data_IF_590768726716
#
_entry.id   IF_590768726716
#
_cell.length_a   1.000
_cell.length_b   1.000
_cell.length_c   1.000
_cell.angle_alpha   90.00
_cell.angle_beta   90.00
_cell.angle_gamma   90.00
#
_symmetry.space_group_name_H-M   'P 1'
#
loop_
_entity.id
_entity.type
_entity.pdbx_description
1 polymer ?
#
# COMPACT_ATOMS: atom_id res chain seq x y z
N UNK A 1 3.23 58.82 64.79
CA UNK A 1 2.25 58.74 63.83
C UNK A 1 2.83 57.99 62.75
N UNK A 2 1.95 56.59 62.35
CA UNK A 2 2.70 55.57 61.94
C UNK A 2 2.85 55.18 60.66
N UNK A 3 3.40 54.00 60.54
CA UNK A 3 3.14 53.14 59.69
C UNK A 3 3.50 52.02 59.51
N UNK A 4 2.84 51.09 59.23
CA UNK A 4 2.91 49.45 58.89
C UNK A 4 4.36 48.78 58.49
N UNK A 5 4.58 47.60 59.56
CA UNK A 5 4.45 45.96 59.18
C UNK A 5 4.47 46.09 57.84
N UNK A 6 5.26 44.95 57.37
CA UNK A 6 4.70 43.38 56.60
C UNK A 6 6.13 42.75 56.57
N UNK A 7 6.32 41.95 56.93
CA UNK A 7 7.12 40.60 56.53
C UNK A 7 6.74 40.15 55.05
N UNK A 8 7.74 39.70 54.06
CA UNK A 8 6.87 38.50 53.00
C UNK A 8 8.88 38.21 52.10
N UNK A 9 9.21 37.05 53.03
CA UNK A 9 9.16 35.47 52.62
C UNK A 9 9.97 35.58 50.57
N UNK A 10 10.89 35.18 51.40
CA UNK A 10 11.92 35.12 50.04
C UNK A 10 11.06 33.48 49.61
N UNK A 11 10.70 33.70 48.43
CA UNK A 11 10.21 32.37 47.32
C UNK A 11 10.87 31.87 46.63
N UNK A 12 11.84 30.63 46.76
CA UNK A 12 12.77 30.18 45.74
C UNK A 12 11.43 30.18 44.38
N UNK A 13 11.68 30.56 43.25
CA UNK A 13 10.94 29.42 42.17
C UNK A 13 11.96 28.69 41.95
N UNK A 14 11.79 27.41 42.32
CA UNK A 14 12.10 25.99 41.47
C UNK A 14 11.57 25.48 40.12
N UNK A 15 12.36 26.63 39.22
CA UNK A 15 12.37 26.26 37.74
C UNK A 15 12.65 24.72 37.45
N UNK A 16 11.45 23.78 37.28
CA UNK A 16 11.31 22.43 36.77
C UNK A 16 11.25 22.93 34.93
N UNK A 17 12.68 23.00 34.98
CA UNK A 17 12.56 22.81 33.11
C UNK A 17 11.84 20.93 33.06
N UNK A 18 10.80 21.36 32.62
CA UNK A 18 10.19 20.56 31.92
C UNK A 18 10.63 20.06 30.73
N UNK A 19 12.08 19.48 30.28
CA UNK A 19 12.35 19.38 29.02
C UNK A 19 11.40 18.43 28.40
N UNK A 20 10.57 19.22 27.43
CA UNK A 20 9.58 18.61 26.37
C UNK A 20 10.91 17.46 25.75
N UNK A 21 10.82 16.08 26.00
CA UNK A 21 11.61 15.75 24.68
C UNK A 21 10.33 15.65 23.50
N UNK A 22 10.39 16.95 22.74
CA UNK A 22 9.86 16.06 21.29
C UNK A 22 10.36 14.75 20.56
N UNK A 23 10.09 13.63 20.97
CA UNK A 23 10.59 12.56 19.80
C UNK A 23 10.62 13.48 18.74
N UNK A 24 11.71 13.35 17.81
CA UNK A 24 11.73 13.42 16.59
C UNK A 24 10.96 12.36 15.96
N UNK A 25 9.63 12.59 15.63
CA UNK A 25 8.97 11.99 14.33
C UNK A 25 9.83 12.29 13.35
N UNK A 26 9.78 11.01 13.15
CA UNK A 26 10.58 10.40 11.37
C UNK A 26 10.08 11.19 10.56
N UNK A 27 10.26 12.05 10.02
CA UNK A 27 9.71 12.90 9.17
C UNK A 27 9.27 12.49 7.88
N UNK A 28 9.68 11.02 7.86
CA UNK A 28 9.05 10.28 6.22
C UNK A 28 8.62 9.41 6.68
N UNK A 29 8.08 9.20 8.08
CA UNK A 29 6.96 8.64 8.27
C UNK A 29 5.77 9.51 8.08
N UNK A 30 4.31 8.82 7.62
CA UNK A 30 3.18 9.47 7.26
C UNK A 30 1.98 8.36 7.40
N UNK A 31 0.97 9.16 7.10
CA UNK A 31 -0.38 8.33 6.93
C UNK A 31 -1.26 8.86 6.17
N UNK A 32 -1.92 7.93 5.39
CA UNK A 32 -2.86 7.92 4.26
C UNK A 32 -4.48 7.49 4.72
N UNK A 33 -5.26 8.19 4.83
CA UNK A 33 -6.60 8.16 4.44
C UNK A 33 -7.22 7.37 3.41
N UNK A 34 -8.25 6.46 3.24
CA UNK A 34 -8.69 6.01 2.43
C UNK A 34 -10.40 5.78 2.42
N UNK A 35 -10.91 5.97 1.48
CA UNK A 35 -12.60 5.98 1.82
C UNK A 35 -13.21 6.00 0.43
N UNK A 36 -14.37 4.91 0.62
CA UNK A 36 -15.03 4.80 -0.37
C UNK A 36 -14.39 3.99 -1.82
N UNK A 37 -13.55 3.05 -1.15
CA UNK A 37 -13.08 2.23 -2.14
C UNK A 37 -13.30 1.00 -2.70
N UNK A 38 -12.58 0.32 -3.87
CA UNK A 38 -13.12 -0.51 -4.31
C UNK A 38 -11.30 -1.07 -4.69
N UNK A 39 -11.23 -2.49 -5.01
CA UNK A 39 -10.01 -2.80 -5.20
C UNK A 39 -10.23 -4.19 -6.13
N UNK A 40 -9.34 -4.46 -7.16
CA UNK A 40 -8.98 -5.64 -7.32
C UNK A 40 -7.28 -6.41 -6.65
N UNK A 41 -7.49 -7.70 -6.74
CA UNK A 41 -6.50 -8.37 -5.75
C UNK A 41 -6.25 -9.61 -6.49
N UNK A 42 -5.33 -9.59 -7.43
CA UNK A 42 -4.63 -10.98 -8.01
C UNK A 42 -3.70 -11.36 -7.38
N UNK A 43 -3.46 -12.92 -6.30
CA UNK A 43 -2.64 -13.48 -6.40
C UNK A 43 -1.78 -15.11 -6.80
N UNK A 44 -1.16 -14.74 -7.45
CA UNK A 44 -0.63 -15.75 -8.74
C UNK A 44 0.89 -16.40 -8.37
N UNK A 45 1.08 -17.92 -8.84
CA UNK A 45 2.30 -18.33 -8.86
C UNK A 45 3.47 -17.70 -9.70
N UNK A 46 4.74 -17.48 -9.42
CA UNK A 46 5.38 -17.02 -10.41
C UNK A 46 7.06 -18.06 -10.34
N UNK A 47 7.69 -17.91 -10.50
CA UNK A 47 9.09 -18.49 -10.92
C UNK A 47 9.84 -17.55 -9.74
N UNK A 48 10.26 -18.55 -8.47
CA UNK A 48 11.14 -18.24 -7.86
C UNK A 48 11.88 -17.75 -7.95
N UNK A 49 13.24 -18.04 -9.25
CA UNK A 49 14.17 -17.47 -9.61
C UNK A 49 13.86 -15.99 -10.00
N UNK A 50 13.40 -15.51 -10.69
CA UNK A 50 12.99 -14.50 -11.15
C UNK A 50 12.52 -13.61 -9.95
N UNK A 51 11.40 -14.18 -8.82
CA UNK A 51 11.26 -13.15 -7.88
C UNK A 51 12.35 -12.83 -6.82
N UNK A 52 13.34 -13.66 -7.09
CA UNK A 52 14.39 -13.69 -5.69
C UNK A 52 15.36 -12.31 -7.00
N UNK A 53 15.25 -12.09 -8.02
CA UNK A 53 15.87 -11.09 -8.48
C UNK A 53 15.44 -9.87 -8.11
N UNK A 54 14.35 -9.81 -7.68
CA UNK A 54 13.14 -8.28 -7.09
C UNK A 54 13.16 -8.01 -5.58
N UNK A 55 13.50 -9.26 -5.13
CA UNK A 55 13.66 -9.23 -3.51
C UNK A 55 14.81 -9.58 -2.67
N UNK A 56 15.46 -7.76 -2.35
CA UNK A 56 16.75 -8.20 -1.79
C UNK A 56 17.06 -9.40 -0.73
N UNK A 57 18.35 -9.44 -0.24
CA UNK A 57 18.56 -10.11 0.89
C UNK A 57 17.91 -9.59 2.77
N UNK A 58 17.29 -10.38 2.96
CA UNK A 58 16.62 -10.11 4.59
C UNK A 58 15.39 -9.94 4.81
N UNK A 59 15.04 -10.75 3.21
CA UNK A 59 13.12 -10.94 3.02
C UNK A 59 13.30 -12.51 2.68
N UNK A 60 11.96 -13.35 3.25
CA UNK A 60 12.38 -14.23 3.17
C UNK A 60 10.51 -14.29 2.21
N UNK A 61 10.66 -14.93 1.44
CA UNK A 61 9.28 -15.47 0.06
C UNK A 61 8.89 -16.23 0.98
N UNK A 62 7.98 -15.86 0.50
CA UNK A 62 6.75 -17.01 0.99
C UNK A 62 6.97 -18.07 -0.27
N UNK A 63 6.55 -19.68 0.62
CA UNK A 63 6.97 -20.44 -0.35
C UNK A 63 8.27 -21.19 -0.66
N UNK A 64 9.14 -20.10 -0.82
CA UNK A 64 10.88 -20.50 -1.30
C UNK A 64 11.50 -21.85 -0.58
N UNK A 65 10.89 -21.89 0.54
CA UNK A 65 11.40 -23.55 1.04
C UNK A 65 10.62 -24.80 0.02
N UNK A 66 9.56 -24.43 -0.70
CA UNK A 66 9.23 -25.52 -1.46
C UNK A 66 9.27 -25.39 -2.73
N UNK A 67 10.28 -24.57 -3.26
CA UNK A 67 11.14 -23.89 -5.09
C UNK A 67 9.43 -22.87 -5.31
N UNK A 68 8.72 -22.40 -4.58
CA UNK A 68 7.55 -21.02 -4.67
C UNK A 68 7.92 -20.03 -4.80
N UNK A 69 7.09 -19.58 -5.71
CA UNK A 69 6.73 -17.75 -5.11
C UNK A 69 5.81 -17.73 -5.80
N UNK A 70 4.87 -16.36 -5.27
CA UNK A 70 3.66 -15.69 -5.99
C UNK A 70 3.88 -13.71 -6.13
N UNK A 71 3.01 -13.76 -7.00
CA UNK A 71 3.33 -11.92 -7.23
C UNK A 71 1.76 -11.74 -6.84
N UNK A 72 1.78 -10.61 -6.59
CA UNK A 72 0.44 -9.90 -6.11
C UNK A 72 0.55 -9.15 -6.45
N UNK A 73 -0.99 -8.67 -7.30
CA UNK A 73 -1.00 -7.60 -7.85
C UNK A 73 -2.41 -6.77 -7.33
N UNK A 74 -2.14 -5.46 -7.44
CA UNK A 74 -3.27 -4.63 -6.68
C UNK A 74 -3.68 -3.85 -7.76
N UNK A 75 -5.00 -3.26 -7.56
CA UNK A 75 -5.07 -2.04 -7.89
C UNK A 75 -6.41 -1.56 -7.42
N UNK A 76 -7.14 -0.34 -7.35
CA UNK A 76 -7.91 0.39 -6.26
C UNK A 76 -8.42 1.19 -7.05
N UNK A 77 -9.38 2.17 -6.39
CA UNK A 77 -10.24 3.00 -7.03
C UNK A 77 -10.73 3.66 -5.64
N UNK A 78 -10.66 4.97 -5.49
CA UNK A 78 -11.08 5.24 -3.99
C UNK A 78 -11.48 6.97 -4.44
N UNK A 79 -13.07 7.04 -3.71
CA UNK A 79 -13.46 8.63 -4.19
C UNK A 79 -12.70 9.54 -3.18
N UNK A 80 -11.99 9.07 -2.16
CA UNK A 80 -11.14 10.04 -1.25
C UNK A 80 -10.04 9.49 -0.99
N UNK A 81 -9.02 10.08 -1.49
CA UNK A 81 -7.56 9.82 -0.36
C UNK A 81 -7.03 11.09 0.01
N UNK A 82 -6.31 10.94 1.42
CA UNK A 82 -5.54 12.22 1.95
C UNK A 82 -4.20 11.62 2.69
N UNK A 83 -3.48 12.23 2.01
CA UNK A 83 -1.93 12.27 3.08
C UNK A 83 -1.71 12.72 4.29
N UNK A 84 -1.25 12.35 5.36
CA UNK A 84 -1.19 13.49 6.40
C UNK A 84 -2.38 14.33 6.59
N UNK A 85 -2.33 15.68 6.61
CA UNK A 85 -3.69 16.68 6.58
C UNK A 85 -3.53 17.63 5.19
N UNK A 86 -3.45 16.84 3.79
CA UNK A 86 -3.47 17.12 2.65
C UNK A 86 -5.02 16.81 2.64
N UNK A 87 -5.88 17.59 1.73
CA UNK A 87 -7.03 17.52 1.15
C UNK A 87 -7.11 16.73 0.48
N UNK A 88 -8.34 15.77 0.66
CA UNK A 88 -8.92 14.65 0.28
C UNK A 88 -9.29 15.14 -1.44
N UNK A 89 -8.79 13.76 -2.27
CA UNK A 89 -8.83 13.95 -3.31
C UNK A 89 -9.14 12.05 -3.97
N UNK A 90 -10.08 12.58 -5.12
CA UNK A 90 -10.28 11.27 -5.67
C UNK A 90 -8.87 10.74 -5.94
N UNK A 91 -8.66 9.15 -5.99
CA UNK A 91 -7.29 8.50 -6.75
C UNK A 91 -7.65 7.16 -6.83
N UNK A 92 -6.76 6.86 -7.73
CA UNK A 92 -6.52 5.46 -8.03
C UNK A 92 -4.92 5.08 -7.79
N UNK A 93 -4.78 3.51 -7.58
CA UNK A 93 -3.20 3.35 -7.51
C UNK A 93 -3.24 2.31 -8.16
N UNK A 94 -2.39 1.52 -8.43
CA UNK A 94 -1.64 0.48 -8.90
C UNK A 94 -0.49 -0.48 -7.79
N UNK A 95 -0.57 -1.64 -7.71
CA UNK A 95 0.88 -1.63 -6.68
C UNK A 95 1.06 -3.43 -7.10
N UNK A 96 2.31 -3.53 -7.24
CA UNK A 96 2.77 -4.64 -7.70
C UNK A 96 3.49 -5.50 -6.69
N UNK A 97 3.77 -6.80 -6.48
CA UNK A 97 5.09 -7.25 -5.57
C UNK A 97 5.20 -9.04 -4.92
N UNK A 98 5.93 -9.27 -4.81
CA UNK A 98 6.04 -10.69 -3.97
C UNK A 98 5.84 -11.16 -3.31
N UNK A 99 4.99 -11.82 -2.44
CA UNK A 99 4.72 -12.36 -1.50
C UNK A 99 5.69 -13.01 -0.67
N UNK A 100 5.57 -12.58 0.55
CA UNK A 100 6.36 -12.55 1.68
C UNK A 100 6.10 -13.05 2.91
N UNK A 101 6.69 -14.01 3.69
CA UNK A 101 6.87 -14.50 5.25
C UNK A 101 7.03 -12.74 6.19
N UNK A 102 6.15 -12.34 7.33
CA UNK A 102 6.19 -11.63 7.39
C UNK A 102 7.31 -11.44 8.72
N UNK A 103 8.16 -9.86 7.66
CA UNK A 103 9.27 -9.55 8.45
C UNK A 103 9.07 -9.08 10.29
N UNK A 104 7.88 -9.51 10.70
CA UNK A 104 8.06 -8.67 11.78
C UNK A 104 6.85 -9.07 12.61
N UNK A 105 6.42 -10.38 11.98
CA UNK A 105 5.25 -11.24 12.60
C UNK A 105 3.61 -10.78 12.30
N UNK A 106 3.71 -9.54 11.36
CA UNK A 106 2.45 -8.97 11.77
C UNK A 106 1.71 -9.27 10.23
N UNK A 107 0.31 -9.14 10.27
CA UNK A 107 -0.47 -8.30 8.50
C UNK A 107 -0.78 -9.71 8.13
N UNK A 108 -2.15 -9.69 8.00
CA UNK A 108 -2.52 -10.84 7.57
C UNK A 108 -1.99 -11.53 5.97
N UNK A 109 -1.54 -10.64 4.90
CA UNK A 109 -0.73 -10.44 4.02
C UNK A 109 0.34 -9.56 4.11
N UNK A 110 1.90 -10.12 3.32
CA UNK A 110 2.63 -9.68 3.41
C UNK A 110 3.74 -9.45 1.81
N UNK A 111 3.85 -8.73 1.82
CA UNK A 111 4.36 -8.31 0.19
C UNK A 111 5.64 -7.53 -0.30
N UNK A 112 6.60 -7.69 -0.97
CA UNK A 112 7.88 -6.65 -0.84
C UNK A 112 7.03 -6.11 -1.92
N UNK A 113 7.25 -4.55 -2.47
CA UNK A 113 6.55 -3.64 -3.40
C UNK A 113 7.67 -4.18 -4.30
N UNK A 114 7.48 -3.99 -5.40
CA UNK A 114 8.27 -4.47 -6.79
C UNK A 114 7.50 -2.99 -7.66
N UNK A 115 6.63 -2.40 -7.84
CA UNK A 115 5.90 -1.64 -8.60
C UNK A 115 4.96 -0.93 -7.59
N UNK A 116 4.49 0.84 -7.48
CA UNK A 116 3.79 1.54 -6.77
C UNK A 116 3.80 2.55 -7.81
N UNK A 117 2.51 2.89 -8.58
CA UNK A 117 1.63 3.70 -9.26
C UNK A 117 0.63 4.62 -9.00
N UNK A 118 0.23 5.75 -8.68
CA UNK A 118 -0.61 6.47 -8.35
C UNK A 118 -1.16 8.46 -9.13
N UNK A 119 -1.86 8.22 -9.38
CA UNK A 119 -2.54 9.35 -9.94
C UNK A 119 -2.76 10.51 -8.79
N UNK A 120 -2.37 10.55 -7.65
CA UNK A 120 -2.29 11.23 -6.53
C UNK A 120 -0.48 12.01 -6.55
N UNK A 121 -0.23 13.07 -6.85
CA UNK A 121 0.99 13.41 -7.08
C UNK A 121 1.36 13.57 -5.29
N UNK A 122 0.39 14.01 -3.74
CA UNK A 122 1.16 14.30 -3.11
C UNK A 122 1.47 12.81 -2.20
N UNK A 123 0.78 11.76 -2.98
CA UNK A 123 1.18 10.09 -2.14
C UNK A 123 2.46 9.85 -3.27
N UNK A 124 2.47 10.66 -3.93
CA UNK A 124 3.59 9.71 -4.52
C UNK A 124 4.58 10.66 -4.37
N UNK A 125 4.87 11.41 -4.50
CA UNK A 125 6.33 12.81 -3.76
C UNK A 125 6.37 12.04 -2.08
N UNK A 126 5.36 11.52 -1.72
CA UNK A 126 5.59 11.51 0.20
C UNK A 126 6.11 9.80 0.07
N UNK A 127 5.86 9.18 -0.69
CA UNK A 127 6.23 7.39 -1.05
C UNK A 127 7.60 8.09 -1.24
N UNK A 128 8.28 8.92 -2.42
CA UNK A 128 9.37 9.24 -2.73
C UNK A 128 10.38 9.82 -1.88
N UNK A 129 9.78 10.50 -0.68
CA UNK A 129 10.77 11.80 0.10
C UNK A 129 10.50 10.23 1.36
N UNK A 130 9.75 9.45 2.02
CA UNK A 130 9.87 7.54 2.42
C UNK A 130 11.12 6.90 1.86
N UNK A 131 11.66 7.16 0.45
CA UNK A 131 12.39 6.53 -0.32
C UNK A 131 12.16 4.72 -0.69
N UNK A 132 10.53 5.04 -1.38
CA UNK A 132 9.86 4.17 -2.14
C UNK A 132 9.89 5.01 -3.23
N UNK A 133 10.36 4.50 -4.55
CA UNK A 133 10.51 5.04 -6.00
C UNK A 133 8.76 4.89 -6.53
N UNK A 134 7.86 5.57 -5.93
CA UNK A 134 6.51 5.51 -6.04
C UNK A 134 6.24 6.23 -7.72
N UNK A 135 5.91 6.23 -8.45
CA UNK A 135 5.62 6.53 -9.98
C UNK A 135 4.41 7.33 -10.40
N UNK A 136 4.34 8.37 -10.66
CA UNK A 136 2.94 9.53 -10.40
C UNK A 136 2.36 8.94 -12.33
N UNK A 137 1.65 8.93 -11.89
CA UNK A 137 0.99 8.46 -13.55
C UNK A 137 -0.28 9.30 -13.41
N UNK A 138 -0.73 10.83 -13.77
CA UNK A 138 -1.71 11.15 -14.50
C UNK A 138 -3.16 10.82 -14.68
N UNK A 139 -2.68 10.06 -15.92
CA UNK A 139 -3.42 8.86 -16.82
C UNK A 139 -3.60 7.75 -16.62
N UNK A 140 -3.16 7.45 -15.10
CA UNK A 140 -3.48 5.86 -14.45
C UNK A 140 -5.19 6.07 -14.54
N UNK A 141 -5.64 5.00 -15.28
CA UNK A 141 -7.04 4.86 -15.27
C UNK A 141 -7.64 3.26 -14.38
N UNK A 142 -9.12 3.81 -14.09
CA UNK A 142 -9.52 2.74 -12.76
C UNK A 142 -11.06 2.53 -13.34
N UNK A 143 -11.50 1.90 -14.11
CA UNK A 143 -12.67 1.95 -14.87
C UNK A 143 -13.52 0.63 -14.51
N UNK A 144 -14.48 0.19 -13.64
CA UNK A 144 -15.74 -0.85 -13.88
C UNK A 144 -16.56 -1.03 -14.32
N UNK A 145 -17.33 -1.33 -15.28
CA UNK A 145 -18.32 -1.00 -15.60
C UNK A 145 -19.60 -2.09 -15.47
N UNK A 146 -20.11 -2.09 -14.62
CA UNK A 146 -21.56 -3.00 -14.13
C UNK A 146 -21.82 -3.24 -14.93
N UNK A 147 -22.33 -5.26 -15.22
CA UNK A 147 -23.62 -5.47 -15.79
C UNK A 147 -25.06 -4.83 -15.94
N UNK A 148 -25.96 -5.38 -16.26
CA UNK A 148 -27.27 -5.19 -16.00
C UNK A 148 -27.95 -6.03 -14.88
N UNK A 149 -27.46 -6.31 -14.09
CA UNK A 149 -27.68 -7.29 -12.71
C UNK A 149 -26.92 -6.57 -11.58
N UNK A 150 -25.78 -5.17 -12.14
CA UNK A 150 -25.00 -4.51 -10.69
C UNK A 150 -24.45 -5.66 -9.61
N UNK A 151 -24.57 -6.70 -10.19
CA UNK A 151 -23.92 -7.74 -9.17
C UNK A 151 -22.64 -8.22 -9.71
N UNK A 152 -21.92 -7.58 -10.97
CA UNK A 152 -20.77 -8.49 -11.54
C UNK A 152 -20.54 -6.95 -12.14
N UNK A 153 -19.09 -7.17 -12.90
CA UNK A 153 -19.34 -5.88 -13.97
C UNK A 153 -17.17 -6.06 -14.68
N UNK A 154 -17.20 -5.28 -16.07
CA UNK A 154 -15.65 -5.82 -16.48
C UNK A 154 -15.14 -4.42 -15.79
N UNK A 155 -14.23 -5.14 -15.37
CA UNK A 155 -12.68 -4.15 -14.93
C UNK A 155 -11.57 -3.54 -15.90
N UNK A 156 -11.39 -2.39 -15.94
CA UNK A 156 -9.95 -2.15 -16.75
C UNK A 156 -9.28 -1.80 -15.88
N UNK A 157 -8.02 -1.67 -15.45
CA UNK A 157 -7.00 -0.70 -15.16
C UNK A 157 -5.85 -0.37 -16.46
N UNK A 158 -5.39 0.46 -16.52
CA UNK A 158 -3.91 0.86 -16.87
C UNK A 158 -3.03 2.05 -16.30
N UNK A 159 -2.11 1.26 -16.27
CA UNK A 159 -0.77 1.85 -16.01
C UNK A 159 0.34 2.30 -16.64
N UNK A 160 1.48 3.17 -16.29
CA UNK A 160 2.72 4.01 -16.91
C UNK A 160 3.43 4.66 -16.07
N UNK A 161 4.43 4.69 -16.82
CA UNK A 161 5.35 6.04 -16.21
C UNK A 161 6.76 6.48 -16.81
N UNK A 162 7.50 7.16 -16.37
CA UNK A 162 8.37 7.10 -16.62
C UNK A 162 9.52 6.37 -16.15
N UNK A 163 10.12 5.49 -17.02
CA UNK A 163 10.63 4.01 -16.89
C UNK A 163 9.81 3.24 -16.62
N UNK A 164 8.56 3.14 -16.63
CA UNK A 164 7.63 2.33 -16.07
C UNK A 164 6.87 1.60 -17.44
N UNK A 165 7.07 0.70 -18.49
CA UNK A 165 6.71 -0.12 -19.67
C UNK A 165 5.13 0.04 -19.24
N UNK A 166 4.12 0.25 -20.21
CA UNK A 166 2.88 -0.09 -19.70
C UNK A 166 2.47 -1.38 -19.06
N UNK A 167 1.77 -1.51 -18.58
CA UNK A 167 0.56 -2.39 -18.11
C UNK A 167 -0.59 -2.15 -18.09
N UNK A 168 -1.49 -3.14 -18.23
CA UNK A 168 -3.40 -2.83 -17.89
C UNK A 168 -3.65 -4.47 -16.94
N UNK A 169 -4.83 -4.31 -16.40
CA UNK A 169 -5.58 -5.16 -16.13
C UNK A 169 -7.30 -5.05 -17.01
N UNK A 170 -6.98 -6.52 -17.04
CA UNK A 170 -8.85 -6.64 -17.59
C UNK A 170 -9.65 -7.88 -16.85
N UNK A 171 -10.50 -7.81 -16.95
CA UNK A 171 -11.39 -9.04 -16.57
C UNK A 171 -12.85 -8.62 -16.15
N UNK A 172 -13.57 -9.84 -15.67
CA UNK A 172 -14.95 -9.39 -15.07
C UNK A 172 -14.35 -9.88 -13.50
N UNK A 173 -15.38 -8.92 -12.37
CA UNK A 173 -15.12 -9.03 -11.15
C UNK A 173 -16.67 -9.34 -10.68
N UNK A 174 -17.09 -9.83 -9.18
CA UNK A 174 -18.36 -10.11 -8.69
C UNK A 174 -18.28 -9.32 -7.57
N UNK A 175 -19.37 -8.96 -7.16
CA UNK A 175 -20.18 -7.68 -6.10
C UNK A 175 -19.17 -8.67 -4.97
N UNK A 176 -18.85 -7.78 -3.71
CA UNK A 176 -18.94 -9.07 -2.64
C UNK A 176 -19.99 -9.39 -1.59
N UNK A 177 -20.18 -10.79 -1.29
CA UNK A 177 -21.80 -11.11 -0.86
C UNK A 177 -22.43 -10.27 0.35
N UNK A 178 -23.72 -9.95 0.34
CA UNK A 178 -23.84 -8.98 1.47
C UNK A 178 -23.63 -9.77 2.84
N UNK A 179 -23.04 -9.12 3.80
CA UNK A 179 -22.74 -9.79 5.11
C UNK A 179 -21.33 -10.02 5.35
N UNK A 180 -20.30 -9.54 4.40
CA UNK A 180 -19.12 -10.76 4.23
C UNK A 180 -18.04 -9.63 5.10
N UNK A 181 -18.42 -8.99 6.21
CA UNK A 181 -17.33 -7.84 6.27
C UNK A 181 -16.50 -8.77 6.95
N UNK A 182 -14.95 -8.37 6.95
CA UNK A 182 -14.20 -8.42 7.90
C UNK A 182 -12.97 -7.61 8.21
N UNK A 183 -12.39 -7.55 9.11
CA UNK A 183 -11.02 -6.57 9.56
C UNK A 183 -9.83 -7.59 8.90
N UNK A 184 -8.76 -6.82 7.81
CA UNK A 184 -7.88 -7.32 7.40
C UNK A 184 -6.84 -6.34 7.73
N UNK A 185 -5.67 -6.41 7.44
CA UNK A 185 -4.34 -6.35 8.04
C UNK A 185 -3.11 -6.41 6.96
N UNK A 186 -3.20 -5.51 5.49
CA UNK A 186 -1.81 -5.60 4.56
C UNK A 186 -0.48 -4.74 4.48
N UNK A 187 -0.07 -5.60 4.68
CA UNK A 187 1.69 -5.39 4.56
C UNK A 187 2.24 -4.96 3.39
N UNK A 188 2.63 -3.86 3.11
CA UNK A 188 3.98 -4.27 1.90
C UNK A 188 5.27 -3.38 2.66
N UNK A 189 6.00 -4.00 2.28
CA UNK A 189 7.62 -4.14 2.75
C UNK A 189 8.37 -3.42 1.54
N UNK A 190 9.42 -2.31 1.74
CA UNK A 190 10.25 -2.02 0.35
C UNK A 190 11.65 -1.59 1.21
N UNK A 191 12.99 -1.76 0.58
CA UNK A 191 14.30 -1.59 1.26
C UNK A 191 14.97 -0.57 0.20
N UNK A 192 14.99 1.17 1.00
CA UNK A 192 15.57 2.03 0.24
C UNK A 192 16.81 2.28 0.81
N UNK A 193 17.53 3.18 0.22
CA UNK A 193 18.94 3.61 0.72
C UNK A 193 18.81 3.80 2.60
N UNK A 194 18.06 4.36 3.13
CA UNK A 194 17.87 4.85 3.96
C UNK A 194 16.78 3.69 5.18
N UNK A 195 16.66 2.49 4.81
CA UNK A 195 16.13 1.46 5.67
C UNK A 195 14.77 0.49 5.11
N UNK A 196 14.36 0.28 6.07
CA UNK A 196 13.09 -0.80 5.79
C UNK A 196 11.96 -0.16 6.22
N UNK A 197 11.29 0.17 4.96
CA UNK A 197 9.95 1.07 4.73
C UNK A 197 8.71 0.05 5.02
N UNK A 198 7.81 0.21 6.05
CA UNK A 198 6.49 -0.82 5.83
C UNK A 198 5.19 0.43 5.85
N UNK A 199 4.61 0.03 4.73
CA UNK A 199 2.99 0.19 4.65
C UNK A 199 2.00 -0.64 5.09
N UNK A 200 1.62 -0.18 6.19
CA UNK A 200 0.82 -1.06 7.27
C UNK A 200 -0.81 -0.30 6.68
N UNK A 201 -1.60 -0.84 5.91
CA UNK A 201 -3.16 -0.94 5.94
C UNK A 201 -4.09 -1.54 6.50
N UNK A 202 -4.61 -1.01 7.67
CA UNK A 202 -5.82 -1.53 8.39
C UNK A 202 -6.65 -1.68 7.44
N UNK A 203 -7.75 -2.19 6.84
CA UNK A 203 -8.93 -2.17 6.62
C UNK A 203 -10.13 -2.96 8.01
N UNK A 204 -10.59 -1.63 8.86
CA UNK A 204 -11.15 -2.36 9.98
C UNK A 204 -13.02 -3.01 9.15
N UNK A 205 -13.12 -2.78 7.75
CA UNK A 205 -14.32 -3.41 7.26
C UNK A 205 -13.56 -3.49 5.83
N UNK A 206 -13.50 -4.77 5.50
CA UNK A 206 -13.34 -5.11 4.07
C UNK A 206 -14.23 -6.18 3.38
N UNK A 207 -15.18 -6.23 2.07
CA UNK A 207 -15.78 -7.38 1.89
C UNK A 207 -15.10 -7.64 0.46
N UNK A 208 -15.06 -8.85 0.25
CA UNK A 208 -14.95 -9.62 -1.08
C UNK A 208 -15.33 -10.99 -2.04
N UNK A 209 -15.64 -10.44 -3.37
CA UNK A 209 -16.26 -10.98 -4.03
C UNK A 209 -14.98 -11.71 -4.76
N UNK A 210 -15.43 -12.18 -5.62
CA UNK A 210 -14.59 -13.04 -6.86
C UNK A 210 -14.07 -12.26 -8.18
N UNK A 211 -13.15 -12.40 -8.76
CA UNK A 211 -12.69 -11.72 -9.93
C UNK A 211 -12.08 -12.72 -10.59
N UNK A 212 -11.80 -12.39 -12.23
CA UNK A 212 -11.38 -13.62 -13.22
C UNK A 212 -10.64 -12.00 -14.13
N UNK A 213 -9.65 -11.64 -13.38
CA UNK A 213 -8.88 -10.50 -14.50
C UNK A 213 -7.43 -10.87 -14.92
N UNK A 214 -6.93 -10.81 -15.70
CA UNK A 214 -5.56 -10.75 -16.40
C UNK A 214 -4.66 -9.94 -16.25
N UNK A 215 -3.30 -9.86 -15.65
CA UNK A 215 -2.41 -8.83 -15.93
C UNK A 215 -2.03 -8.91 -17.58
N UNK A 216 -1.68 -7.69 -17.83
CA UNK A 216 -1.18 -8.09 -19.40
C UNK A 216 -0.03 -6.47 -19.52
N UNK A 217 1.22 -7.04 -20.32
CA UNK A 217 2.60 -5.79 -20.30
C UNK A 217 3.89 -6.98 -21.35
N UNK A 218 4.62 -6.02 -21.58
CA UNK A 218 4.96 -6.20 -22.60
C UNK A 218 6.11 -7.53 -22.06
N UNK A 219 6.60 -8.65 -22.23
CA UNK A 219 7.03 -9.82 -22.56
C UNK A 219 8.81 -9.39 -22.50
N UNK A 220 9.11 -8.23 -22.53
CA UNK A 220 10.55 -7.70 -22.46
C UNK A 220 10.89 -6.75 -20.93
N UNK A 221 9.64 -6.19 -20.49
CA UNK A 221 9.62 -5.58 -19.38
C UNK A 221 9.88 -6.68 -17.92
N UNK A 222 10.32 -5.24 -16.65
CA UNK A 222 10.35 -6.50 -15.80
C UNK A 222 9.19 -7.34 -15.23
N UNK A 223 7.93 -6.45 -15.70
CA UNK A 223 6.78 -7.91 -15.38
C UNK A 223 6.62 -9.46 -16.55
N UNK A 224 6.72 -8.74 -17.42
CA UNK A 224 6.85 -10.01 -18.48
C UNK A 224 8.19 -10.95 -18.54
N UNK A 225 9.13 -10.82 -17.53
CA UNK A 225 10.38 -11.54 -16.94
C UNK A 225 9.73 -12.07 -15.54
N UNK A 226 9.57 -11.43 -14.98
CA UNK A 226 8.50 -11.84 -13.65
C UNK A 226 7.57 -13.11 -13.84
N UNK A 227 6.60 -12.68 -14.84
CA UNK A 227 5.50 -13.93 -15.27
C UNK A 227 5.97 -14.41 -16.30
N UNK A 228 7.08 -14.62 -16.76
CA UNK A 228 7.64 -14.79 -17.57
C UNK A 228 6.61 -15.12 -19.40
N UNK A 229 6.16 -14.07 -19.81
CA UNK A 229 5.24 -13.75 -20.94
C UNK A 229 5.09 -12.41 -21.14
N UNK A 230 3.98 -11.97 -21.93
CA UNK A 230 3.24 -11.36 -21.67
C UNK A 230 1.66 -10.66 -21.32
N UNK A 231 1.12 -11.82 -20.41
CA UNK A 231 -0.07 -12.30 -20.14
C UNK A 231 0.20 -13.03 -19.10
N UNK A 232 -0.61 -12.61 -17.65
CA UNK A 232 -0.99 -13.77 -16.72
C UNK A 232 -2.47 -13.42 -15.85
N UNK A 233 -2.87 -14.72 -16.58
CA UNK A 233 -4.35 -15.09 -15.85
C UNK A 233 -4.47 -15.69 -14.47
N UNK A 234 -3.62 -16.07 -13.95
CA UNK A 234 -2.99 -17.34 -13.31
C UNK A 234 -2.97 -16.48 -12.01
N UNK A 235 -3.78 -16.00 -11.39
CA UNK A 235 -4.27 -15.73 -10.02
C UNK A 235 -5.07 -17.27 -9.56
N UNK A 236 -4.29 -17.99 -9.04
CA UNK A 236 -5.13 -19.38 -8.73
C UNK A 236 -4.89 -19.32 -7.08
N UNK A 237 -4.20 -18.66 -6.27
CA UNK A 237 -4.20 -18.73 -4.94
C UNK A 237 -5.37 -17.63 -4.59
N UNK A 238 -5.58 -16.24 -5.43
CA UNK A 238 -6.22 -15.52 -4.68
C UNK A 238 -6.74 -14.47 -6.11
N UNK A 239 -8.45 -14.57 -6.35
CA UNK A 239 -8.76 -13.07 -7.01
C UNK A 239 -9.85 -12.79 -6.82
N UNK A 240 -10.05 -11.61 -6.40
CA UNK A 240 -10.93 -11.06 -5.85
C UNK A 240 -10.92 -9.60 -5.57
N UNK A 241 -12.15 -9.01 -6.10
CA UNK A 241 -13.03 -7.44 -5.65
C UNK A 241 -12.82 -7.10 -4.44
N UNK A 242 -12.04 -6.42 -3.78
CA UNK A 242 -12.33 -5.45 -2.68
C UNK A 242 -13.47 -4.62 -2.61
N UNK A 243 -14.27 -4.33 -1.56
CA UNK A 243 -14.64 -2.96 -0.98
C UNK A 243 -14.78 -2.87 -0.28
N UNK A 244 -14.31 -1.42 0.48
CA UNK A 244 -14.42 -1.17 2.16
C UNK A 244 -14.54 0.27 1.79
N UNK A 245 -15.09 1.13 3.17
CA UNK A 245 -15.67 2.18 3.20
C UNK A 245 -14.41 3.31 3.67
N UNK A 246 -13.17 2.75 4.40
CA UNK A 246 -12.23 2.77 4.65
C UNK A 246 -11.64 2.16 5.10
N UNK A 247 -10.04 3.05 5.03
CA UNK A 247 -8.79 1.98 5.57
C UNK A 247 -7.79 3.21 5.33
N UNK A 248 -6.97 2.74 6.85
CA UNK A 248 -5.85 3.85 7.07
C UNK A 248 -4.51 3.14 7.02
N UNK A 249 -3.52 3.72 5.69
CA UNK A 249 -2.52 3.25 5.87
C UNK A 249 -0.98 4.05 6.77
N UNK A 250 -0.47 3.06 7.62
CA UNK A 250 1.11 3.62 8.60
C UNK A 250 1.82 3.53 7.52
N UNK A 251 2.67 4.66 6.79
CA UNK A 251 4.07 4.13 6.55
C UNK A 251 4.61 4.62 7.49
N UNK A 252 5.74 3.83 7.78
CA UNK A 252 6.80 4.16 8.68
C UNK A 252 8.32 3.23 8.29
N UNK A 253 9.30 4.03 8.46
CA UNK A 253 11.10 3.66 8.01
C UNK A 253 11.36 2.94 9.61
N UNK A 254 12.32 1.89 9.27
CA UNK A 254 13.17 1.57 10.35
C UNK A 254 14.25 1.57 9.76
N UNK A 255 14.86 2.20 10.46
CA UNK A 255 16.79 2.32 9.83
C UNK A 255 17.44 0.59 10.72
N UNK A 256 18.20 0.47 9.74
CA UNK A 256 19.23 -0.85 9.75
C UNK A 256 20.26 -0.14 10.85
N UNK A 257 20.18 -0.72 11.97
CA UNK A 257 21.43 -0.64 12.85
C UNK A 257 22.38 -1.44 12.67
#
# INVERSE_FOLDING_TARGET
MPDRKTLIAVMMLAVCFFGTQLALADSRSFNVQFAGCTEFVGWGPVSLAAAQTLVPAGYVIAGAKNGEAAIVVRATSCEEVSVDHSPAQPTELSQIGINLVAPDGTGDINNYTVIYVTNNETLARRFEFAGLPAIFDPQLTYEYTPDSSGLSGELYVSAAGEDLPSYFLFGTEIEPPPNSEQTFLANWWFTGPEGRLKQSTLFPVISFGSADVSLYTSNVSLLGKLIGGNTDGNFSILSVRGVYPAATMIVSLKHQN
#
